data_IF_572740226123
#
_entry.id   IF_572740226123
#
_cell.length_a   1.000
_cell.length_b   1.000
_cell.length_c   1.000
_cell.angle_alpha   90.00
_cell.angle_beta   90.00
_cell.angle_gamma   90.00
#
_symmetry.space_group_name_H-M   'P 1'
#
loop_
_entity.id
_entity.type
_entity.pdbx_description
1 polymer ?
#
# COMPACT_ATOMS: atom_id res chain seq x y z
N UNK A 1 15.55 11.76 20.03
CA UNK A 1 14.61 11.45 19.90
C UNK A 1 14.25 10.77 21.38
N UNK A 2 12.60 11.02 21.79
CA UNK A 2 11.94 10.28 23.05
C UNK A 2 12.29 8.57 23.24
N UNK A 3 12.95 8.06 23.79
CA UNK A 3 12.76 6.95 24.34
C UNK A 3 11.15 6.12 24.12
N UNK A 4 10.52 6.51 24.30
CA UNK A 4 8.76 6.50 23.92
C UNK A 4 8.55 6.37 22.77
N UNK A 5 8.69 7.50 21.81
CA UNK A 5 8.36 7.76 20.44
C UNK A 5 9.45 6.43 19.93
N UNK A 6 10.78 6.38 20.04
CA UNK A 6 11.57 5.35 19.74
C UNK A 6 11.05 3.88 19.62
N UNK A 7 10.69 3.68 20.58
CA UNK A 7 9.77 1.68 20.80
C UNK A 7 8.47 1.74 19.76
N UNK A 8 7.73 2.90 20.09
CA UNK A 8 6.50 3.25 18.62
C UNK A 8 6.93 2.91 18.01
N UNK A 9 8.07 3.58 17.39
CA UNK A 9 8.02 3.59 15.27
C UNK A 9 8.46 2.10 15.51
N UNK A 10 9.39 1.48 16.67
CA UNK A 10 10.21 0.24 16.52
C UNK A 10 9.02 -0.78 16.40
N UNK A 11 7.37 -0.54 17.48
CA UNK A 11 6.93 -1.58 16.91
C UNK A 11 6.16 -1.82 16.46
N UNK A 12 5.73 -0.23 15.42
CA UNK A 12 5.07 -0.09 14.40
C UNK A 12 5.03 -0.99 13.02
N UNK A 13 6.97 -0.50 12.84
CA UNK A 13 7.65 -1.26 11.82
C UNK A 13 7.56 -2.69 11.72
N UNK A 14 7.99 -3.36 13.38
CA UNK A 14 7.83 -4.68 13.67
C UNK A 14 6.40 -4.80 13.00
N UNK A 15 5.32 -4.74 12.81
CA UNK A 15 3.97 -4.99 12.61
C UNK A 15 3.84 -5.15 11.25
N UNK A 16 4.84 -4.54 10.06
CA UNK A 16 4.80 -4.21 8.71
C UNK A 16 5.47 -5.88 8.22
N UNK A 17 4.73 -6.36 7.66
CA UNK A 17 5.57 -7.66 6.68
C UNK A 17 6.77 -6.85 5.85
N UNK A 18 8.02 -7.39 5.68
CA UNK A 18 8.70 -7.45 5.00
C UNK A 18 8.83 -6.90 3.65
N UNK A 19 7.58 -7.39 2.98
CA UNK A 19 7.64 -7.39 1.51
C UNK A 19 7.00 -5.83 1.37
N UNK A 20 6.17 -5.56 2.40
CA UNK A 20 5.61 -4.05 2.12
C UNK A 20 6.06 -2.95 3.07
N UNK A 21 7.20 -3.49 3.70
CA UNK A 21 7.66 -2.41 4.78
C UNK A 21 9.01 -1.35 3.22
N UNK A 22 9.41 -1.35 2.56
CA UNK A 22 10.05 -0.51 1.85
C UNK A 22 8.66 0.44 1.21
N UNK A 23 7.49 0.03 0.56
CA UNK A 23 6.38 0.62 0.42
C UNK A 23 5.77 1.65 1.26
N UNK A 24 5.71 1.38 2.75
CA UNK A 24 5.66 2.13 3.53
C UNK A 24 6.59 2.90 3.84
N UNK A 25 7.70 2.43 4.18
CA UNK A 25 8.54 4.05 4.25
C UNK A 25 8.77 4.89 2.91
N UNK A 26 8.62 4.48 2.10
CA UNK A 26 8.41 5.43 0.83
C UNK A 26 7.08 6.11 1.26
N UNK A 27 6.12 5.94 1.18
CA UNK A 27 4.90 7.00 1.42
C UNK A 27 4.93 7.41 2.82
N UNK A 28 5.55 7.03 3.76
CA UNK A 28 6.01 7.80 4.77
C UNK A 28 7.04 9.34 4.50
N UNK A 29 7.94 9.65 3.54
CA UNK A 29 8.51 10.40 3.09
C UNK A 29 9.18 11.10 4.17
N UNK A 30 9.24 10.54 5.01
CA UNK A 30 9.72 11.23 6.81
C UNK A 30 11.62 10.76 6.09
N UNK A 31 12.05 9.56 5.71
CA UNK A 31 13.05 8.90 5.09
C UNK A 31 13.01 9.03 3.86
N UNK A 32 14.29 9.65 3.44
CA UNK A 32 14.73 10.16 1.63
C UNK A 32 15.11 8.75 1.27
N UNK A 33 14.84 9.11 -0.34
CA UNK A 33 15.30 7.66 -0.94
C UNK A 33 16.66 7.01 -0.53
N UNK A 34 17.53 8.37 -0.64
CA UNK A 34 19.24 7.68 -0.59
C UNK A 34 19.66 7.03 1.05
N UNK A 35 18.41 7.24 2.06
CA UNK A 35 18.65 6.64 3.43
C UNK A 35 18.57 5.41 3.09
N UNK A 36 17.11 5.02 2.54
CA UNK A 36 16.36 3.48 1.92
C UNK A 36 17.57 2.86 1.54
N UNK A 37 18.16 3.35 0.31
CA UNK A 37 19.02 2.74 -0.46
C UNK A 37 20.45 2.12 0.51
N UNK A 38 20.64 2.94 1.39
CA UNK A 38 21.90 1.85 2.61
C UNK A 38 21.26 1.22 3.04
N UNK A 39 19.66 1.35 3.39
CA UNK A 39 19.16 0.17 4.15
C UNK A 39 19.08 -1.55 3.56
N UNK A 40 19.80 -2.32 4.51
CA UNK A 40 19.73 -3.79 3.19
C UNK A 40 18.64 -4.24 3.45
N UNK A 41 17.67 -4.20 2.63
CA UNK A 41 16.14 -5.29 3.59
C UNK A 41 16.35 -7.06 3.22
N UNK A 42 17.46 -7.11 2.41
CA UNK A 42 17.68 -8.59 2.32
C UNK A 42 18.32 -9.40 3.70
N UNK A 43 18.68 -8.58 4.48
CA UNK A 43 18.61 -8.72 6.57
C UNK A 43 17.47 -9.55 6.76
N UNK A 44 17.62 -9.60 8.16
CA UNK A 44 16.87 -9.88 9.38
C UNK A 44 16.30 -9.17 9.42
N UNK A 45 14.58 -9.07 9.63
CA UNK A 45 13.73 -8.02 9.92
C UNK A 45 14.41 -6.91 11.51
N UNK A 46 14.54 -7.43 12.62
CA UNK A 46 15.23 -6.81 13.41
C UNK A 46 16.01 -6.28 13.29
N UNK A 47 17.21 -6.48 12.44
CA UNK A 47 18.21 -5.36 11.70
C UNK A 47 17.82 -4.49 11.12
N UNK A 48 17.07 -4.32 9.75
CA UNK A 48 16.69 -3.36 9.43
C UNK A 48 16.17 -2.37 10.51
N UNK A 49 15.54 -2.80 11.28
CA UNK A 49 14.59 -1.66 12.39
C UNK A 49 15.50 -1.34 13.28
N UNK A 50 16.87 -2.15 13.51
CA UNK A 50 17.41 -1.22 14.28
C UNK A 50 18.33 -0.16 13.76
N UNK A 51 18.46 -0.25 12.03
CA UNK A 51 19.38 0.50 11.41
C UNK A 51 18.16 1.47 11.47
N UNK A 52 16.34 1.45 11.14
CA UNK A 52 16.02 2.23 10.62
C UNK A 52 15.25 3.20 12.13
N UNK A 53 15.87 2.93 13.00
CA UNK A 53 15.91 3.92 14.27
C UNK A 53 16.97 4.80 14.04
N UNK A 54 18.26 3.91 14.07
CA UNK A 54 19.16 5.17 14.49
C UNK A 54 19.32 6.02 13.15
N UNK A 55 18.70 6.14 12.02
CA UNK A 55 18.22 6.65 10.93
C UNK A 55 17.27 8.05 11.68
N UNK A 56 15.92 7.64 12.27
CA UNK A 56 14.90 8.52 12.89
C UNK A 56 15.83 9.24 14.05
N UNK A 57 16.69 8.59 14.70
CA UNK A 57 17.48 9.10 15.92
C UNK A 57 17.88 10.33 15.45
N UNK A 58 18.75 10.23 14.18
CA UNK A 58 19.96 11.13 13.62
C UNK A 58 18.74 12.31 13.16
N UNK A 59 17.47 11.80 12.84
CA UNK A 59 16.39 13.08 11.84
C UNK A 59 15.94 13.70 12.96
N UNK A 60 16.26 13.41 14.47
CA UNK A 60 14.97 13.48 15.59
C UNK A 60 13.79 13.20 15.15
N UNK A 61 12.85 12.15 14.47
CA UNK A 61 11.83 11.78 14.64
C UNK A 61 10.83 12.66 15.87
N UNK A 62 9.79 12.84 15.50
CA UNK A 62 8.81 13.85 16.46
C UNK A 62 7.66 12.75 16.96
N UNK A 63 7.10 13.01 17.87
CA UNK A 63 6.01 12.09 18.20
C UNK A 63 4.68 12.26 16.70
N UNK A 64 4.99 13.67 15.97
CA UNK A 64 3.71 13.54 15.15
C UNK A 64 3.97 12.84 13.94
N UNK A 65 5.54 12.53 13.32
CA UNK A 65 5.77 11.68 12.33
C UNK A 65 5.87 10.26 12.88
N UNK A 66 5.71 10.47 14.01
CA UNK A 66 5.50 8.69 14.60
C UNK A 66 3.96 8.39 14.27
N UNK A 67 3.19 9.40 15.02
CA UNK A 67 1.69 9.05 14.44
C UNK A 67 1.25 8.68 13.17
N UNK A 68 2.43 10.05 11.89
CA UNK A 68 2.04 9.56 10.37
C UNK A 68 2.26 8.05 9.90
N UNK A 69 3.25 8.14 10.30
CA UNK A 69 3.22 6.07 10.59
C UNK A 69 2.63 5.50 11.07
N UNK A 70 2.32 5.35 11.87
CA UNK A 70 1.47 4.56 12.48
C UNK A 70 -0.24 4.52 11.23
N UNK A 71 -0.61 5.88 11.21
CA UNK A 71 -1.80 5.97 10.29
C UNK A 71 -2.02 5.44 8.66
N UNK A 72 -0.34 6.01 8.32
CA UNK A 72 0.32 4.84 7.21
C UNK A 72 0.12 3.80 7.24
N UNK A 73 0.95 3.16 7.94
CA UNK A 73 0.47 1.25 8.48
C UNK A 73 -1.01 1.23 8.49
N UNK A 74 -1.66 1.84 9.54
CA UNK A 74 -3.04 1.47 9.65
C UNK A 74 -3.71 0.95 8.44
N UNK A 75 -3.54 2.38 7.18
CA UNK A 75 -4.26 2.15 6.36
C UNK A 75 -3.83 1.27 4.91
N UNK A 76 -2.25 1.10 5.03
CA UNK A 76 -1.53 0.28 4.12
C UNK A 76 -2.04 -1.06 4.17
N UNK A 77 -2.05 -1.74 5.93
CA UNK A 77 -1.85 -2.82 6.42
C UNK A 77 -3.53 -3.39 6.40
N UNK A 78 -4.18 -2.20 6.44
CA UNK A 78 -6.00 -2.90 6.44
C UNK A 78 -6.51 -3.01 4.72
N UNK A 79 -5.68 -2.11 4.11
CA UNK A 79 -5.72 -2.41 2.41
C UNK A 79 -5.31 -3.93 1.90
N UNK A 80 -3.86 -4.24 2.08
CA UNK A 80 -3.42 -5.33 2.52
C UNK A 80 -4.02 -6.58 2.47
N UNK A 81 -4.30 -6.56 4.09
CA UNK A 81 -4.93 -7.33 4.70
C UNK A 81 -6.94 -8.37 3.70
N UNK A 82 -7.16 -6.78 3.82
CA UNK A 82 -8.50 -6.56 2.79
C UNK A 82 -8.13 -7.65 1.27
N UNK A 83 -7.24 -7.25 1.09
CA UNK A 83 -6.89 -8.44 -0.64
C UNK A 83 -6.35 -9.47 -0.20
N UNK A 84 -5.64 -9.75 1.11
CA UNK A 84 -5.11 -11.09 1.54
C UNK A 84 -6.41 -12.19 1.78
N UNK A 85 -6.97 -11.21 2.64
CA UNK A 85 -8.30 -12.14 3.05
C UNK A 85 -9.58 -12.49 1.38
N UNK A 86 -9.48 -11.53 0.68
CA UNK A 86 -10.73 -11.89 -0.27
C UNK A 86 -9.96 -12.56 -1.82
N UNK A 87 -8.86 -13.06 -1.55
CA UNK A 87 -7.95 -13.68 -2.40
C UNK A 87 -8.05 -13.18 -4.01
N UNK A 88 -7.62 -11.56 -3.61
CA UNK A 88 -7.30 -10.94 -4.65
C UNK A 88 -6.28 -10.89 -5.09
N UNK A 89 -5.91 -10.40 -6.55
CA UNK A 89 -4.37 -10.28 -6.44
C UNK A 89 -4.48 -8.24 -7.34
N UNK A 90 -4.46 -7.65 -6.97
CA UNK A 90 -3.85 -6.49 -7.84
C UNK A 90 -2.99 -5.53 -8.02
N UNK A 91 -2.61 -5.09 -8.91
CA UNK A 91 -1.28 -4.65 -9.59
C UNK A 91 -1.61 -3.59 -10.59
N UNK A 92 -0.78 -2.04 -10.31
CA UNK A 92 -1.50 -1.04 -10.75
C UNK A 92 0.33 -0.80 -11.79
N UNK A 93 0.02 -0.51 -13.03
CA UNK A 93 0.49 0.25 -13.67
C UNK A 93 0.00 1.74 -14.18
N UNK A 94 1.01 2.53 -13.89
CA UNK A 94 1.12 4.20 -14.20
C UNK A 94 1.64 4.59 -16.19
N UNK A 95 1.01 5.19 -16.77
CA UNK A 95 1.41 5.91 -17.94
C UNK A 95 1.11 6.96 -18.06
N UNK A 96 1.92 7.78 -19.18
CA UNK A 96 2.36 9.15 -19.01
C UNK A 96 1.53 9.96 -19.31
N UNK A 97 0.42 9.57 -19.90
CA UNK A 97 -0.95 9.61 -19.46
C UNK A 97 -2.46 10.06 -18.82
N UNK A 98 -1.47 10.33 -17.33
CA UNK A 98 -1.80 10.47 -16.01
C UNK A 98 -3.29 9.19 -15.77
N UNK A 99 -3.13 8.02 -16.70
CA UNK A 99 -4.05 7.06 -16.33
C UNK A 99 -3.28 6.17 -15.54
N UNK A 100 -4.01 5.32 -14.88
CA UNK A 100 -3.70 4.39 -13.96
C UNK A 100 -4.41 3.12 -14.50
N UNK A 101 -3.96 1.86 -14.90
CA UNK A 101 -4.18 0.33 -15.18
C UNK A 101 -4.39 -0.10 -13.73
N UNK A 102 -5.45 -0.75 -13.52
CA UNK A 102 -5.43 -1.50 -12.46
C UNK A 102 -5.74 -2.46 -12.96
N UNK A 103 -5.03 -3.78 -12.84
CA UNK A 103 -5.22 -5.38 -12.90
C UNK A 103 -5.55 -6.03 -12.02
N UNK A 104 -6.44 -6.78 -11.90
CA UNK A 104 -7.27 -7.53 -10.43
C UNK A 104 -7.26 -8.58 -11.32
N UNK A 105 -6.74 -9.74 -10.58
CA UNK A 105 -6.82 -11.48 -10.63
C UNK A 105 -7.68 -11.75 -9.66
N UNK A 106 -8.88 -12.52 -9.77
CA UNK A 106 -9.95 -12.97 -8.79
C UNK A 106 -9.68 -14.32 -8.42
N UNK A 107 -9.54 -14.45 -6.71
CA UNK A 107 -9.95 -16.19 -6.71
C UNK A 107 -11.17 -16.11 -5.58
N UNK A 108 -11.50 -17.30 -4.67
CA UNK A 108 -12.20 -17.95 -3.97
C UNK A 108 -11.71 -18.15 -3.00
N UNK A 109 -12.63 -18.21 -2.03
CA UNK A 109 -12.51 -19.32 -0.91
C UNK A 109 -11.42 -20.07 -0.84
N UNK A 110 -11.66 -21.20 -2.16
CA UNK A 110 -10.68 -22.25 -2.07
C UNK A 110 -10.35 -22.81 -3.17
N UNK A 111 -9.95 -21.41 -4.20
CA UNK A 111 -8.93 -20.99 -5.09
C UNK A 111 -7.98 -19.99 -5.54
N UNK A 112 -6.98 -20.24 -5.50
CA UNK A 112 -5.78 -19.16 -5.77
C UNK A 112 -6.13 -17.86 -6.94
N UNK A 113 -5.77 -16.78 -7.01
CA UNK A 113 -6.45 -16.03 -8.00
C UNK A 113 -6.11 -16.25 -9.22
N UNK A 114 -6.65 -16.00 -9.93
CA UNK A 114 -6.60 -16.61 -11.81
C UNK A 114 -6.08 -15.69 -12.17
N UNK A 115 -4.80 -15.99 -12.64
CA UNK A 115 -3.92 -14.77 -13.07
C UNK A 115 -4.04 -14.84 -14.66
N UNK A 116 -5.15 -16.15 -15.44
CA UNK A 116 -4.90 -15.61 -16.69
C UNK A 116 -6.42 -15.33 -17.24
N UNK A 117 -7.27 -15.23 -16.32
CA UNK A 117 -8.80 -14.23 -16.24
C UNK A 117 -8.70 -12.77 -15.62
N UNK A 118 -7.53 -11.91 -15.63
CA UNK A 118 -7.74 -10.84 -14.97
C UNK A 118 -8.84 -9.80 -15.64
N UNK A 119 -9.56 -8.89 -14.53
CA UNK A 119 -10.61 -7.87 -14.67
C UNK A 119 -9.41 -6.53 -14.76
N UNK A 120 -9.07 -5.96 -15.70
CA UNK A 120 -8.46 -4.50 -15.91
C UNK A 120 -9.51 -3.46 -15.77
N UNK A 121 -9.21 -2.73 -15.26
CA UNK A 121 -9.65 -1.23 -14.84
C UNK A 121 -8.62 0.02 -15.25
N UNK A 122 -9.65 1.23 -15.97
CA UNK A 122 -8.42 2.47 -16.51
C UNK A 122 -9.14 3.42 -15.63
N UNK A 123 -8.50 4.16 -14.76
CA UNK A 123 -8.64 4.97 -13.94
C UNK A 123 -8.20 6.51 -14.48
N UNK A 124 -8.50 7.51 -14.80
CA UNK A 124 -8.06 8.73 -15.25
C UNK A 124 -8.32 9.85 -14.39
N UNK A 125 -6.97 10.29 -13.95
CA UNK A 125 -7.10 11.20 -12.53
C UNK A 125 -7.92 13.02 -13.03
N UNK A 126 -8.01 12.99 -13.95
CA UNK A 126 -8.75 13.78 -14.91
C UNK A 126 -10.00 14.34 -14.83
N UNK A 127 -10.97 12.62 -14.61
CA UNK A 127 -12.10 12.45 -14.66
C UNK A 127 -12.46 11.38 -13.39
N UNK A 128 -14.25 11.69 -13.25
CA UNK A 128 -14.74 10.63 -12.06
C UNK A 128 -15.01 9.68 -12.97
N UNK A 129 -14.15 9.18 -13.38
CA UNK A 129 -14.74 7.90 -14.86
C UNK A 129 -13.42 6.88 -14.57
N UNK A 130 -14.26 5.28 -14.34
CA UNK A 130 -13.66 4.57 -14.29
C UNK A 130 -13.96 3.45 -15.22
N UNK A 131 -13.35 2.90 -16.33
CA UNK A 131 -13.58 1.65 -17.42
C UNK A 131 -13.11 0.32 -16.87
N UNK A 132 -14.51 -0.18 -16.78
CA UNK A 132 -13.75 -1.90 -16.76
C UNK A 132 -13.92 -2.80 -17.52
N UNK A 133 -12.70 -3.63 -18.00
CA UNK A 133 -12.85 -4.81 -18.79
C UNK A 133 -13.77 -5.51 -18.37
N UNK A 134 -14.26 -6.53 -19.30
CA UNK A 134 -15.31 -7.87 -18.99
C UNK A 134 -14.95 -8.29 -18.17
N UNK A 135 -15.41 -9.06 -17.11
CA UNK A 135 -14.88 -9.86 -16.00
C UNK A 135 -15.97 -11.15 -16.34
N UNK A 136 -14.80 -12.39 -16.32
CA UNK A 136 -15.76 -13.97 -16.41
C UNK A 136 -16.42 -14.15 -14.89
N UNK A 137 -16.19 -13.74 -13.63
CA UNK A 137 -17.10 -13.94 -12.61
C UNK A 137 -18.09 -13.16 -12.38
N UNK A 138 -19.08 -13.48 -13.05
CA UNK A 138 -20.57 -12.86 -13.58
C UNK A 138 -21.46 -12.63 -12.37
N UNK A 139 -21.35 -13.89 -11.55
CA UNK A 139 -22.13 -13.90 -10.17
C UNK A 139 -21.69 -13.01 -9.05
N UNK A 140 -21.04 -12.70 -9.35
CA UNK A 140 -19.93 -11.33 -8.35
C UNK A 140 -20.46 -10.02 -8.27
N UNK A 141 -20.99 -9.47 -9.67
CA UNK A 141 -21.23 -8.42 -10.26
C UNK A 141 -21.88 -7.25 -9.52
N UNK A 142 -22.94 -7.79 -8.79
CA UNK A 142 -23.95 -6.77 -8.18
C UNK A 142 -23.00 -6.78 -6.48
N UNK A 143 -22.72 -7.62 -5.76
CA UNK A 143 -21.66 -7.46 -4.49
C UNK A 143 -20.36 -7.00 -4.80
N UNK A 144 -19.61 -7.06 -6.20
CA UNK A 144 -18.68 -6.52 -6.21
C UNK A 144 -18.78 -4.78 -7.13
N UNK A 145 -20.19 -4.10 -7.16
CA UNK A 145 -20.68 -3.12 -7.71
C UNK A 145 -20.57 -2.37 -6.33
N UNK A 146 -21.49 -3.15 -5.08
CA UNK A 146 -21.12 -2.39 -4.02
C UNK A 146 -19.85 -2.24 -2.96
N UNK A 147 -19.35 -3.77 -3.02
CA UNK A 147 -18.10 -3.63 -2.65
C UNK A 147 -16.52 -2.81 -3.56
N UNK A 148 -16.66 -2.61 -4.70
CA UNK A 148 -16.20 -1.93 -5.75
C UNK A 148 -16.50 -0.14 -5.85
N UNK A 149 -18.01 -0.07 -5.72
CA UNK A 149 -17.69 1.68 -5.31
C UNK A 149 -17.07 2.41 -4.06
N UNK A 150 -17.10 1.19 -3.09
CA UNK A 150 -16.38 1.69 -1.78
C UNK A 150 -15.24 1.76 -1.85
N UNK A 151 -14.42 0.27 -2.43
CA UNK A 151 -12.82 -0.10 -2.76
C UNK A 151 -12.79 1.18 -3.72
N UNK A 152 -13.30 1.61 -5.10
CA UNK A 152 -12.52 2.55 -5.56
C UNK A 152 -13.51 3.92 -5.08
N UNK A 153 -14.31 4.42 -3.98
CA UNK A 153 -13.76 5.21 -3.20
C UNK A 153 -12.49 5.23 -2.31
N UNK A 154 -12.50 3.68 -1.66
CA UNK A 154 -11.22 3.66 -0.93
C UNK A 154 -9.90 3.85 -1.69
N UNK A 155 -10.11 3.27 -3.12
CA UNK A 155 -8.23 2.79 -3.70
C UNK A 155 -8.25 4.29 -4.22
N UNK A 156 -9.39 4.84 -5.15
CA UNK A 156 -9.46 6.40 -5.65
C UNK A 156 -8.82 7.23 -4.53
N UNK A 157 -9.23 7.43 -3.21
CA UNK A 157 -8.80 8.24 -2.43
C UNK A 157 -7.34 7.74 -1.54
N UNK A 158 -6.94 6.04 -1.73
CA UNK A 158 -5.83 5.82 -1.52
C UNK A 158 -5.33 6.10 -2.73
N UNK A 159 -4.65 6.07 -3.76
CA UNK A 159 -3.99 6.75 -5.17
C UNK A 159 -4.23 8.04 -5.24
N UNK A 160 -4.82 9.09 -4.67
CA UNK A 160 -5.07 10.21 -4.56
C UNK A 160 -4.30 10.81 -3.10
N UNK A 161 -3.90 10.22 -2.20
CA UNK A 161 -3.03 10.44 -1.24
C UNK A 161 -1.84 9.95 -1.50
N UNK A 162 -1.50 8.63 -1.90
CA UNK A 162 -0.28 8.52 -2.52
C UNK A 162 0.17 9.12 -3.25
N UNK A 163 -0.36 9.51 -4.60
CA UNK A 163 0.25 10.40 -5.28
C UNK A 163 0.51 12.15 -5.06
N UNK A 164 -0.64 12.30 -3.74
CA UNK A 164 -0.15 13.45 -2.64
C UNK A 164 1.04 13.82 -1.99
N UNK A 165 1.63 12.09 -1.59
CA UNK A 165 2.77 11.83 -0.69
C UNK A 165 4.02 11.20 -2.08
N UNK A 166 4.08 11.88 -3.15
CA UNK A 166 4.52 11.42 -3.98
C UNK A 166 4.99 13.21 -5.12
N UNK A 167 4.29 14.42 -4.85
CA UNK A 167 4.47 15.31 -5.08
C UNK A 167 5.01 16.51 -4.36
#
# INVERSE_FOLDING_TARGET
>A
MDETVAEFIKRTILKIPLNELTTILKAWDFLSENQLQTVNFRQRKESVVQHLIHLCEEKRASLNDAALLDIICKKLCLFFFFFFLNKVTVSFRETEENAVWIRIAWGTQYTKPNQYKPTYVVYYSQTPYAFKSSSTLRRNTPLLGQVWNKLLQEITLDITEMKKAYN
#
